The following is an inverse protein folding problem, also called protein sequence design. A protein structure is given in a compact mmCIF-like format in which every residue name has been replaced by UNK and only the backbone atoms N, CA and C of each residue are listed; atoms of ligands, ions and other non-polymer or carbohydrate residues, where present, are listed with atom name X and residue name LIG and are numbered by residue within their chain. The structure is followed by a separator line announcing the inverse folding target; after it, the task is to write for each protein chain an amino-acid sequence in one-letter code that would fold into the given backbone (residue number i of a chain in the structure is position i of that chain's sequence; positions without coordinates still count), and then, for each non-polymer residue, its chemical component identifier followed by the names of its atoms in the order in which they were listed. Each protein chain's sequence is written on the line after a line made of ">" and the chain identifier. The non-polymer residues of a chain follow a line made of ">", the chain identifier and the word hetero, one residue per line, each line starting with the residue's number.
data_IF_629067047361
#
_entry.id   IF_629067047361
#
_cell.length_a   1.000
_cell.length_b   1.000
_cell.length_c   1.000
_cell.angle_alpha   90.00
_cell.angle_beta   90.00
_cell.angle_gamma   90.00
#
_symmetry.space_group_name_H-M   'P 1'
#
loop_
_entity.id
_entity.type
_entity.pdbx_description
1 polymer ?
#
# COMPACT_ATOMS: atom_id res chain seq x y z
N UNK A 1 9.93 -21.31 -7.26
CA UNK A 1 8.86 -20.94 -7.12
C UNK A 1 8.10 -20.60 -6.17
N UNK A 2 8.17 -21.62 -5.04
CA UNK A 2 7.46 -21.31 -3.64
C UNK A 2 8.97 -20.62 -2.40
N UNK A 3 9.78 -21.02 -2.75
CA UNK A 3 11.32 -19.83 -2.39
C UNK A 3 11.19 -18.71 -2.69
N UNK A 4 10.30 -18.15 -3.87
CA UNK A 4 10.79 -16.30 -4.17
C UNK A 4 9.53 -16.30 -3.06
N UNK A 5 8.45 -16.25 -3.20
CA UNK A 5 6.72 -15.57 -2.60
C UNK A 5 7.35 -15.69 -1.24
N UNK A 6 7.90 -16.93 -0.33
CA UNK A 6 7.89 -16.67 1.12
C UNK A 6 9.25 -15.60 1.05
N UNK A 7 9.91 -15.06 0.59
CA UNK A 7 11.33 -14.15 0.59
C UNK A 7 10.81 -12.46 0.28
N UNK A 8 9.60 -12.75 -0.34
CA UNK A 8 9.15 -11.52 -0.92
C UNK A 8 8.21 -10.81 -0.17
N UNK A 9 7.03 -12.03 0.51
CA UNK A 9 5.52 -12.03 1.02
C UNK A 9 6.02 -12.39 2.62
N UNK A 10 4.77 -11.32 3.02
CA UNK A 10 4.46 -12.04 4.27
C UNK A 10 2.84 -12.02 4.31
N UNK A 11 2.19 -13.10 4.82
CA UNK A 11 1.00 -13.81 3.86
C UNK A 11 0.70 -14.51 5.75
N UNK A 12 -0.77 -14.24 6.09
CA UNK A 12 -1.51 -14.77 6.69
C UNK A 12 -2.68 -14.85 6.44
N UNK A 13 -3.32 -15.85 5.82
CA UNK A 13 -4.63 -16.43 5.06
C UNK A 13 -4.87 -18.01 5.57
N UNK A 14 -6.26 -17.58 6.24
CA UNK A 14 -7.13 -18.41 6.84
C UNK A 14 -7.56 -19.58 5.65
N UNK A 15 -8.01 -20.90 5.88
CA UNK A 15 -8.48 -21.19 5.05
C UNK A 15 -10.34 -20.84 5.05
N UNK A 16 -10.83 -20.72 6.30
CA UNK A 16 -12.03 -20.43 7.36
C UNK A 16 -12.14 -18.61 7.77
N UNK A 17 -12.01 -17.52 7.11
CA UNK A 17 -11.88 -16.87 7.85
C UNK A 17 -13.16 -16.07 9.14
N UNK A 18 -12.28 -15.58 9.67
CA UNK A 18 -13.57 -15.18 10.90
C UNK A 18 -14.55 -13.51 10.96
N UNK A 19 -13.79 -13.04 9.84
CA UNK A 19 -14.54 -12.06 9.70
C UNK A 19 -14.24 -11.32 7.95
N UNK A 20 -15.29 -10.32 7.70
CA UNK A 20 -15.02 -10.03 6.01
C UNK A 20 -13.75 -9.13 5.77
N UNK A 21 -12.55 -9.13 6.74
CA UNK A 21 -11.64 -7.87 6.66
C UNK A 21 -10.53 -8.82 6.00
N UNK A 22 -9.99 -8.17 5.34
CA UNK A 22 -8.87 -8.38 4.68
C UNK A 22 -7.30 -7.08 4.47
N UNK A 23 -6.30 -7.45 5.33
CA UNK A 23 -5.69 -6.19 5.00
C UNK A 23 -4.42 -6.12 3.93
N UNK A 24 -4.09 -5.21 3.56
CA UNK A 24 -3.14 -5.34 2.31
C UNK A 24 -1.79 -3.70 2.98
N UNK A 25 -0.83 -4.40 2.95
CA UNK A 25 0.60 -3.80 3.49
C UNK A 25 1.70 -3.41 2.19
N UNK A 26 1.23 -2.24 1.24
CA UNK A 26 2.25 -2.88 -0.02
C UNK A 26 3.72 -1.98 0.13
N UNK A 27 4.14 -1.30 1.16
CA UNK A 27 4.83 -0.58 0.68
C UNK A 27 5.75 -0.41 2.01
N UNK A 28 5.98 -1.39 3.66
CA UNK A 28 6.59 -1.12 4.26
C UNK A 28 7.79 -1.97 4.36
N UNK A 29 7.56 -3.01 3.20
CA UNK A 29 8.84 -3.67 3.20
C UNK A 29 10.29 -2.76 2.44
N UNK A 30 11.24 -2.97 2.81
CA UNK A 30 12.60 -2.67 2.41
C UNK A 30 13.56 -3.49 1.78
N UNK A 31 13.03 -4.87 1.54
CA UNK A 31 14.03 -5.99 0.94
C UNK A 31 14.29 -5.56 -0.97
N UNK A 32 15.97 -5.98 -1.23
CA UNK A 32 16.19 -5.63 -1.87
C UNK A 32 16.92 -6.89 -2.93
N UNK A 33 16.67 -8.01 -1.70
CA UNK A 33 17.21 -9.23 -2.22
C UNK A 33 16.93 -9.52 -3.82
N UNK A 34 18.68 -9.99 -4.22
CA UNK A 34 18.46 -10.20 -5.74
C UNK A 34 18.53 -9.22 -6.99
N UNK A 35 17.88 -7.78 -6.23
CA UNK A 35 17.75 -6.76 -7.43
C UNK A 35 18.62 -5.18 -7.50
N UNK A 36 19.97 -5.73 -6.02
CA UNK A 36 20.54 -4.53 -5.75
C UNK A 36 20.81 -3.67 -7.06
N UNK A 37 21.85 -5.01 -8.05
CA UNK A 37 22.28 -4.10 -9.09
C UNK A 37 22.16 -3.41 -10.20
N UNK A 38 20.21 -3.49 -10.37
CA UNK A 38 19.16 -2.50 -10.81
C UNK A 38 19.37 -1.13 -10.17
N UNK A 39 19.40 -1.19 -8.52
CA UNK A 39 19.21 0.07 -8.37
C UNK A 39 19.85 0.88 -8.01
N UNK A 40 19.94 2.31 -8.09
CA UNK A 40 21.26 3.37 -7.69
C UNK A 40 21.73 3.23 -6.11
N UNK A 41 23.33 2.87 -6.43
CA UNK A 41 24.17 2.86 -5.24
C UNK A 41 23.76 3.87 -4.47
N UNK A 42 23.40 4.75 -4.62
CA UNK A 42 22.84 6.29 -3.93
C UNK A 42 21.50 6.04 -3.09
N UNK A 43 20.58 4.99 -3.33
CA UNK A 43 19.33 5.12 -3.01
C UNK A 43 19.36 4.15 -1.58
N UNK A 44 18.76 5.58 -1.02
CA UNK A 44 17.89 5.07 0.47
C UNK A 44 16.39 4.32 -0.33
N UNK A 45 16.03 3.30 0.00
CA UNK A 45 15.40 2.28 0.16
C UNK A 45 14.00 2.90 1.41
N UNK A 46 14.44 4.26 2.30
CA UNK A 46 13.65 4.15 3.43
C UNK A 46 13.00 5.58 2.55
N UNK A 47 13.47 6.58 2.30
CA UNK A 47 12.77 7.49 1.76
C UNK A 47 12.01 7.58 0.99
N UNK A 48 10.85 6.73 -0.06
CA UNK A 48 9.44 6.78 -0.16
C UNK A 48 8.88 5.15 -0.01
N UNK A 49 9.70 3.99 0.94
CA UNK A 49 8.79 3.61 1.88
C UNK A 49 7.71 3.91 3.01
N UNK A 50 6.53 3.11 3.11
CA UNK A 50 5.40 3.72 4.08
C UNK A 50 6.20 2.66 5.33
N UNK A 51 7.38 3.62 5.98
CA UNK A 51 7.68 3.18 6.88
C UNK A 51 7.12 3.35 8.41
N UNK A 52 7.33 1.44 8.76
CA UNK A 52 6.50 0.83 10.22
C UNK A 52 5.28 0.82 10.21
N UNK A 53 4.53 1.07 8.64
CA UNK A 53 2.94 0.70 8.40
C UNK A 53 3.04 -0.38 8.40
N UNK A 54 3.40 -1.46 8.49
CA UNK A 54 3.23 -3.08 8.93
C UNK A 54 3.20 -3.05 10.37
N UNK A 55 3.93 -2.30 11.33
CA UNK A 55 3.94 -2.57 12.63
C UNK A 55 2.89 -1.78 13.25
N UNK A 56 2.22 -0.90 12.44
CA UNK A 56 1.25 0.08 12.66
C UNK A 56 -0.40 -0.92 12.49
N UNK A 57 -0.17 -1.71 11.68
CA UNK A 57 -1.29 -2.64 11.43
C UNK A 57 -1.00 -3.71 12.18
N UNK A 58 -0.08 -4.01 12.39
CA UNK A 58 0.78 -5.85 13.66
C UNK A 58 1.02 -6.48 12.69
N UNK A 59 1.54 -6.69 11.09
CA UNK A 59 2.29 -7.23 10.57
C UNK A 59 2.70 -8.51 11.05
N UNK A 60 2.64 -10.09 10.91
CA UNK A 60 3.53 -10.67 11.44
C UNK A 60 3.25 -11.12 13.37
N UNK A 61 2.38 -9.96 13.61
CA UNK A 61 2.52 -10.27 15.45
C UNK A 61 1.48 -11.13 16.27
N UNK A 62 1.74 -11.63 17.22
CA UNK A 62 0.40 -12.61 17.41
C UNK A 62 -1.04 -11.70 17.54
N UNK A 63 -1.35 -10.70 17.68
CA UNK A 63 -2.35 -9.83 17.60
C UNK A 63 -2.57 -9.59 16.16
N UNK A 64 -2.12 -9.62 15.18
CA UNK A 64 -2.74 -9.21 13.51
C UNK A 64 -3.66 -9.68 13.40
N UNK A 65 -4.21 -8.97 12.10
CA UNK A 65 -5.69 -8.77 11.36
C UNK A 65 -5.37 -10.57 11.30
N UNK A 66 -6.24 -10.86 11.07
CA UNK A 66 -6.48 -12.93 10.74
C UNK A 66 -6.17 -12.75 9.56
N UNK A 67 -6.96 -11.88 8.50
CA UNK A 67 -6.04 -11.96 7.08
C UNK A 67 -5.31 -10.75 6.68
N UNK A 68 -4.12 -11.01 6.34
CA UNK A 68 -3.41 -10.13 5.78
C UNK A 68 -2.41 -10.05 4.67
N UNK A 69 -1.82 -9.89 3.84
CA UNK A 69 -0.61 -9.76 2.73
C UNK A 69 0.16 -8.55 2.40
N UNK A 70 1.51 -8.59 2.68
CA UNK A 70 2.23 -7.13 3.46
C UNK A 70 3.04 -7.96 2.30
N UNK A 71 4.10 -6.73 1.79
CA UNK A 71 5.06 -6.81 0.77
C UNK A 71 6.61 -6.58 1.90
N UNK A 72 7.25 -7.51 1.50
CA UNK A 72 8.59 -7.76 2.09
C UNK A 72 9.89 -6.83 1.23
N UNK A 73 9.64 -7.18 -0.23
CA UNK A 73 10.21 -6.24 -0.63
C UNK A 73 10.08 -4.58 -0.74
N UNK A 74 10.91 -3.95 -1.31
CA UNK A 74 11.41 -2.43 -1.68
C UNK A 74 10.00 -2.31 -2.71
N UNK A 75 9.46 -0.86 -2.99
CA UNK A 75 8.90 -0.72 -3.92
C UNK A 75 9.62 -0.06 -4.97
N UNK A 76 11.00 0.66 -4.53
CA UNK A 76 11.48 0.65 -6.01
C UNK A 76 11.80 -0.80 -6.67
N UNK A 77 11.66 -2.35 -5.88
CA UNK A 77 12.21 -3.14 -6.61
C UNK A 77 10.64 -3.65 -7.71
N UNK A 78 9.34 -3.74 -7.43
CA UNK A 78 8.26 -3.25 -8.05
C UNK A 78 7.33 -2.17 -7.30
N UNK A 79 6.33 -1.87 -7.61
CA UNK A 79 5.68 -0.63 -6.57
C UNK A 79 4.12 -1.76 -6.83
N UNK A 80 3.57 -2.88 -5.92
CA UNK A 80 2.73 -3.42 -5.83
C UNK A 80 1.20 -2.62 -5.89
N UNK A 81 1.11 -1.31 -5.62
CA UNK A 81 0.18 -0.07 -6.12
C UNK A 81 0.30 0.31 -7.46
N UNK A 82 0.97 -0.30 -8.43
CA UNK A 82 1.16 0.55 -9.90
C UNK A 82 0.36 -1.41 -10.84
N UNK A 83 0.02 -0.64 -12.03
CA UNK A 83 -0.22 -1.44 -12.87
C UNK A 83 1.39 -2.23 -13.17
N UNK A 84 1.33 -3.46 -13.54
CA UNK A 84 2.35 -3.92 -14.25
C UNK A 84 2.94 -3.12 -15.59
N UNK A 85 2.26 -2.86 -16.47
CA UNK A 85 2.06 -1.76 -17.91
C UNK A 85 2.88 -0.35 -17.79
N UNK A 86 2.64 0.01 -16.51
CA UNK A 86 2.57 1.34 -16.18
C UNK A 86 3.86 1.74 -16.14
N UNK A 87 4.76 1.50 -17.06
CA UNK A 87 6.20 2.03 -16.81
C UNK A 87 6.53 2.94 -17.62
N UNK A 88 7.87 3.79 -17.83
CA UNK A 88 8.72 4.74 -18.12
C UNK A 88 9.14 4.15 -19.38
N UNK A 89 9.55 4.64 -20.64
CA UNK A 89 10.73 3.92 -21.57
C UNK A 89 12.02 4.25 -20.66
N UNK A 90 12.21 5.37 -19.74
CA UNK A 90 13.20 5.38 -19.01
C UNK A 90 13.75 4.49 -18.08
N UNK A 91 13.03 4.00 -17.75
CA UNK A 91 13.21 2.77 -16.87
C UNK A 91 12.80 1.32 -17.36
N UNK A 92 12.36 1.37 -18.54
CA UNK A 92 11.99 -0.11 -19.40
C UNK A 92 12.18 0.22 -21.14
N UNK A 93 13.44 0.15 -21.68
CA UNK A 93 13.08 0.77 -23.04
C UNK A 93 12.45 -0.15 -23.80
N UNK A 94 12.89 -1.48 -23.76
CA UNK A 94 12.27 -2.50 -24.37
C UNK A 94 10.47 -2.60 -24.29
N UNK A 95 9.93 -2.26 -22.99
CA UNK A 95 8.65 -2.04 -22.67
C UNK A 95 7.84 -1.94 -24.44
N UNK A 96 7.14 -3.01 -24.87
CA UNK A 96 5.66 -2.40 -25.95
C UNK A 96 5.33 -1.21 -26.02
N UNK A 97 4.68 -0.94 -24.22
CA UNK A 97 3.74 0.44 -24.42
C UNK A 97 4.18 1.07 -23.61
N UNK A 98 5.43 1.67 -23.53
CA UNK A 98 5.80 2.76 -22.30
C UNK A 98 5.12 3.84 -22.08
N UNK A 99 4.17 4.03 -20.97
CA UNK A 99 3.27 5.29 -20.56
C UNK A 99 3.56 6.29 -19.81
N UNK A 100 4.15 5.53 -19.41
CA UNK A 100 4.40 6.51 -17.75
C UNK A 100 5.45 7.64 -17.83
N UNK A 101 5.17 8.98 -17.64
CA UNK A 101 6.08 10.17 -17.78
C UNK A 101 6.97 10.79 -16.67
N UNK A 102 6.39 10.14 -15.24
CA UNK A 102 6.68 10.73 -14.14
C UNK A 102 7.87 9.50 -13.74
N UNK A 103 8.12 8.54 -14.07
CA UNK A 103 9.06 8.04 -13.67
C UNK A 103 8.99 6.83 -12.52
N UNK A 104 7.77 6.98 -12.15
CA UNK A 104 7.20 6.50 -10.48
C UNK A 104 5.89 5.37 -10.71
N UNK A 105 5.92 4.72 -12.10
CA UNK A 105 5.00 3.53 -12.19
C UNK A 105 5.28 2.25 -11.74
N UNK A 106 5.06 1.02 -12.37
CA UNK A 106 5.30 0.02 -11.52
C UNK A 106 6.91 -0.46 -11.22
N UNK A 107 7.81 0.10 -12.33
CA UNK A 107 9.25 0.41 -12.14
C UNK A 107 9.62 1.85 -11.52
N UNK A 108 10.17 2.14 -10.38
CA UNK A 108 10.50 3.36 -10.58
C UNK A 108 12.08 4.02 -10.61
N UNK A 109 12.22 4.93 -11.86
CA UNK A 109 13.09 4.92 -12.28
C UNK A 109 13.77 6.35 -11.32
N UNK A 110 12.84 6.76 -10.65
CA UNK A 110 13.48 8.26 -9.84
C UNK A 110 12.53 7.97 -8.73
N UNK A 111 13.26 8.49 -7.58
CA UNK A 111 12.41 8.87 -6.20
C UNK A 111 11.36 10.10 -6.22
N UNK A 112 10.91 10.51 -5.59
CA UNK A 112 9.86 11.71 -5.27
C UNK A 112 10.39 12.98 -4.70
N UNK A 113 11.87 13.13 -4.44
CA UNK A 113 12.82 14.62 -4.00
C UNK A 113 13.53 14.19 -5.86
N UNK A 114 13.32 13.89 -6.79
CA UNK A 114 13.88 13.68 -7.91
C UNK A 114 15.22 12.66 -8.56
N UNK A 115 15.65 12.29 -7.19
CA UNK A 115 17.08 11.35 -7.44
C UNK A 115 16.87 9.89 -7.90
N UNK A 116 18.17 9.44 -8.78
CA UNK A 116 18.01 7.81 -9.31
C UNK A 116 17.49 7.24 -8.43
N UNK A 117 16.80 6.28 -9.10
CA UNK A 117 16.49 4.86 -8.07
C UNK A 117 16.81 4.13 -8.75
N UNK A 118 17.46 3.65 -10.29
CA UNK A 118 17.62 2.73 -11.30
C UNK A 118 19.38 3.26 -11.47
N UNK A 119 20.29 2.47 -11.19
CA UNK A 119 21.66 2.52 -11.77
C UNK A 119 21.57 2.47 -12.97
N UNK A 120 20.58 1.90 -14.01
CA UNK A 120 20.61 1.90 -15.01
C UNK A 120 19.53 1.46 -15.84
N UNK A 121 18.66 1.39 -16.85
CA UNK A 121 17.86 0.90 -17.58
C UNK A 121 17.40 -0.47 -17.14
N UNK A 122 16.26 -1.07 -17.21
CA UNK A 122 16.47 -2.94 -16.91
C UNK A 122 15.84 -3.48 -18.52
N UNK A 123 16.48 -4.20 -18.71
CA UNK A 123 16.15 -5.32 -19.73
C UNK A 123 14.86 -5.87 -19.65
N UNK A 124 13.62 -6.31 -20.71
CA UNK A 124 12.69 -6.61 -20.54
C UNK A 124 12.39 -8.17 -19.62
N UNK A 125 13.56 -8.65 -19.66
CA UNK A 125 13.30 -10.03 -19.09
C UNK A 125 13.29 -9.97 -17.13
N UNK A 126 14.24 -7.95 -16.55
CA UNK A 126 14.36 -8.05 -15.31
C UNK A 126 12.60 -7.55 -15.20
N UNK A 127 11.92 -6.94 -15.91
CA UNK A 127 10.45 -6.42 -15.79
C UNK A 127 9.68 -7.49 -15.80
N UNK A 128 9.93 -8.45 -16.12
CA UNK A 128 9.05 -9.79 -16.03
C UNK A 128 9.51 -10.77 -14.96
N UNK A 129 10.64 -10.53 -14.80
CA UNK A 129 10.41 -10.85 -13.05
C UNK A 129 10.05 -10.30 -12.28
N UNK A 130 9.59 -9.07 -11.96
CA UNK A 130 9.53 -8.52 -10.53
C UNK A 130 7.69 -8.31 -11.46
N UNK A 131 7.17 -8.40 -12.44
CA UNK A 131 5.98 -8.79 -13.04
C UNK A 131 5.18 -10.31 -11.94
N UNK A 132 6.27 -10.96 -12.28
CA UNK A 132 5.93 -12.38 -11.03
C UNK A 132 6.15 -12.07 -9.71
N UNK A 133 6.26 -11.64 -9.09
CA UNK A 133 6.16 -10.69 -7.19
C UNK A 133 5.28 -10.38 -7.38
N UNK A 134 4.50 -9.15 -8.06
CA UNK A 134 3.28 -8.64 -8.06
C UNK A 134 2.35 -9.60 -8.51
N UNK A 135 1.99 -10.22 -9.65
CA UNK A 135 1.49 -10.95 -9.68
C UNK A 135 0.65 -11.90 -8.08
N UNK A 136 2.01 -12.64 -7.55
CA UNK A 136 1.84 -13.17 -6.29
C UNK A 136 1.09 -12.64 -5.23
N UNK A 137 2.13 -11.13 -5.39
CA UNK A 137 1.10 -10.41 -3.94
C UNK A 137 -0.69 -10.26 -4.40
N UNK A 138 -0.88 -9.91 -5.78
CA UNK A 138 -2.51 -9.71 -5.97
C UNK A 138 -3.48 -10.47 -6.22
N UNK A 139 -2.54 -12.44 -6.42
CA UNK A 139 -3.29 -13.06 -6.27
C UNK A 139 -3.33 -13.84 -5.14
N UNK A 140 -2.46 -13.15 -4.02
CA UNK A 140 -2.79 -14.06 -2.31
C UNK A 140 -3.87 -12.89 -2.09
N UNK A 141 -3.93 -11.73 -2.63
CA UNK A 141 -5.08 -10.53 -1.90
C UNK A 141 -6.46 -11.22 -2.48
N UNK A 142 -6.55 -11.45 -4.12
CA UNK A 142 -7.89 -12.00 -4.54
C UNK A 142 -8.61 -13.35 -3.80
N UNK A 143 -7.15 -14.54 -3.77
CA UNK A 143 -7.78 -15.37 -2.71
C UNK A 143 -7.98 -15.57 -1.12
N UNK A 144 -7.92 -14.07 -0.76
CA UNK A 144 -8.71 -14.34 0.52
C UNK A 144 -9.77 -13.29 0.51
N UNK A 145 -9.83 -12.54 -0.30
CA UNK A 145 -10.93 -11.57 -0.40
C UNK A 145 -12.23 -12.19 -1.11
N UNK A 146 -12.04 -13.51 -2.28
CA UNK A 146 -12.77 -14.34 -2.16
C UNK A 146 -13.44 -15.28 -1.09
N UNK A 147 -12.47 -15.43 -0.26
CA UNK A 147 -12.96 -16.33 0.85
C UNK A 147 -13.87 -15.90 1.57
N UNK A 148 -13.50 -14.40 1.89
CA UNK A 148 -14.30 -13.54 2.83
C UNK A 148 -15.76 -13.35 2.18
N UNK A 149 -15.66 -12.76 0.58
CA UNK A 149 -17.16 -12.59 0.50
C UNK A 149 -17.79 -14.18 0.67
N UNK A 150 -16.94 -15.39 0.01
CA UNK A 150 -17.99 -16.85 -0.13
C UNK A 150 -18.44 -16.64 1.22
N UNK A 151 -17.55 -16.51 2.38
CA UNK A 151 -18.50 -16.74 3.80
C UNK A 151 -19.41 -15.57 4.34
N UNK A 152 -19.09 -14.58 4.00
CA UNK A 152 -19.53 -13.07 4.80
C UNK A 152 -20.92 -12.76 3.93
N UNK A 153 -20.64 -13.06 2.68
CA UNK A 153 -21.47 -12.36 1.58
C UNK A 153 -21.01 -10.80 0.69
N UNK A 154 -19.67 -10.85 1.22
CA UNK A 154 -19.07 -9.70 0.89
C UNK A 154 -17.83 -9.61 1.49
N UNK A 155 -16.44 -8.68 1.09
CA UNK A 155 -15.51 -8.53 1.34
C UNK A 155 -15.02 -7.36 1.43
N UNK A 156 -14.22 -6.77 2.65
CA UNK A 156 -13.66 -5.63 2.91
C UNK A 156 -11.81 -5.86 2.85
N UNK A 157 -11.38 -5.00 1.94
CA UNK A 157 -9.95 -4.88 1.56
C UNK A 157 -9.64 -3.21 2.39
N UNK A 158 -8.57 -3.56 3.29
CA UNK A 158 -8.26 -2.26 3.87
C UNK A 158 -6.73 -1.94 3.35
N UNK A 159 -6.47 -0.73 2.80
CA UNK A 159 -5.25 -1.19 2.06
C UNK A 159 -4.20 0.02 2.93
N UNK A 160 -3.49 -0.31 3.16
CA UNK A 160 -2.55 0.68 4.38
C UNK A 160 -1.52 1.21 4.02
N UNK A 161 -1.35 2.23 3.79
CA UNK A 161 -0.12 3.23 3.81
C UNK A 161 -0.20 4.31 4.44
N UNK A 162 1.35 5.17 4.01
CA UNK A 162 1.40 6.48 4.51
C UNK A 162 2.33 7.44 3.67
N UNK A 163 1.88 8.92 3.92
CA UNK A 163 2.31 9.99 3.43
C UNK A 163 2.93 11.00 3.82
N UNK A 164 3.92 11.55 3.22
CA UNK A 164 4.69 12.76 4.19
C UNK A 164 3.37 13.98 4.37
N UNK A 165 3.97 14.79 5.44
CA UNK A 165 3.57 15.25 6.23
C UNK A 165 3.08 16.72 5.34
N UNK A 166 4.16 16.73 4.08
CA UNK A 166 4.00 18.01 3.29
C UNK A 166 4.64 17.02 1.95
N UNK A 167 3.34 17.36 0.69
CA UNK A 167 4.08 17.15 -0.50
C UNK A 167 5.31 17.69 -0.98
N UNK A 168 5.95 16.18 -1.28
CA UNK A 168 7.19 16.93 -2.12
C UNK A 168 7.35 16.90 -3.45
N UNK A 169 8.45 17.89 -4.11
CA UNK A 169 8.69 17.94 -5.22
C UNK A 169 8.05 17.05 -6.61
N UNK A 170 8.02 15.86 -6.18
CA UNK A 170 7.48 14.93 -7.29
C UNK A 170 5.82 14.44 -7.07
N UNK A 171 5.75 15.08 -6.33
CA UNK A 171 4.13 14.94 -5.79
C UNK A 171 3.24 15.82 -6.68
N UNK A 172 1.91 15.97 -6.54
CA UNK A 172 0.57 16.53 -7.13
C UNK A 172 0.58 17.55 -6.69
N UNK A 173 0.90 17.57 -5.27
CA UNK A 173 0.95 19.04 -4.10
C UNK A 173 2.00 19.26 -3.65
N UNK A 174 3.43 20.12 -4.60
CA UNK A 174 4.29 20.11 -3.79
C UNK A 174 4.56 21.19 -2.67
N UNK A 175 4.81 21.03 -1.77
CA UNK A 175 4.66 21.96 -0.16
C UNK A 175 3.77 22.38 0.95
N UNK A 176 2.16 21.85 0.25
CA UNK A 176 0.61 21.77 0.61
C UNK A 176 1.44 20.64 2.19
N UNK A 177 0.53 21.43 3.08
CA UNK A 177 0.57 20.69 4.11
C UNK A 177 -1.24 19.49 3.93
N UNK A 178 -0.75 18.56 4.36
CA UNK A 178 -2.15 17.21 4.76
C UNK A 178 -2.73 17.23 5.42
N UNK A 179 -3.56 16.81 5.08
CA UNK A 179 -4.58 16.15 6.55
C UNK A 179 -3.66 14.82 7.16
N UNK A 180 -4.22 14.60 8.24
CA UNK A 180 -3.79 13.54 9.14
C UNK A 180 -3.97 12.12 8.01
N UNK A 181 -5.15 12.20 7.96
CA UNK A 181 -5.33 10.75 7.39
C UNK A 181 -6.89 11.22 6.03
N UNK A 182 -5.79 10.35 4.87
CA UNK A 182 -7.00 10.23 3.76
C UNK A 182 -7.15 8.76 3.35
N UNK A 183 -8.56 9.05 3.70
CA UNK A 183 -9.24 7.47 2.77
C UNK A 183 -9.29 7.69 1.27
N UNK A 184 -9.42 6.72 0.52
CA UNK A 184 -9.15 7.01 -0.73
C UNK A 184 -9.96 5.49 -1.42
N UNK A 185 -11.12 5.99 -1.55
CA UNK A 185 -12.34 5.25 -2.19
C UNK A 185 -12.25 5.15 -3.49
N UNK A 186 -11.79 5.90 -3.99
CA UNK A 186 -11.52 5.94 -5.82
C UNK A 186 -12.99 7.16 -6.10
N UNK A 187 -13.38 8.06 -5.29
CA UNK A 187 -14.43 8.79 -5.53
C UNK A 187 -15.54 8.26 -5.43
N UNK A 188 -15.61 6.68 -4.65
CA UNK A 188 -16.79 6.24 -4.59
C UNK A 188 -16.85 4.99 -4.83
N UNK A 189 -16.06 4.48 -6.06
CA UNK A 189 -16.42 3.81 -7.38
C UNK A 189 -15.55 2.50 -6.31
N UNK A 190 -14.11 2.15 -5.56
CA UNK A 190 -13.84 1.17 -5.01
C UNK A 190 -14.66 0.72 -3.66
N UNK A 191 -15.56 1.38 -3.13
CA UNK A 191 -16.32 0.81 -1.96
C UNK A 191 -17.75 1.44 -1.80
N UNK A 192 -18.66 0.72 -1.47
CA UNK A 192 -20.11 1.46 -1.01
C UNK A 192 -19.46 2.69 0.26
N UNK A 193 -20.54 3.55 0.24
CA UNK A 193 -20.56 5.12 0.96
C UNK A 193 -20.54 4.53 2.48
N UNK A 194 -21.38 3.46 2.74
CA UNK A 194 -21.30 3.49 4.16
C UNK A 194 -19.98 3.17 4.93
N UNK A 195 -18.93 2.41 3.70
CA UNK A 195 -18.02 2.04 4.36
C UNK A 195 -16.90 3.29 4.49
N UNK A 196 -16.70 4.15 3.75
CA UNK A 196 -16.01 5.34 3.76
C UNK A 196 -16.57 6.43 4.55
N UNK A 197 -17.63 6.34 4.92
CA UNK A 197 -17.99 7.41 5.83
C UNK A 197 -17.89 6.62 7.57
N UNK A 198 -18.05 5.37 7.65
CA UNK A 198 -17.52 4.84 8.68
C UNK A 198 -16.02 5.27 8.97
N UNK A 199 -15.60 4.85 8.20
CA UNK A 199 -13.75 5.22 8.33
C UNK A 199 -13.54 6.73 8.74
N UNK A 200 -14.01 7.60 7.71
CA UNK A 200 -14.03 9.06 8.34
C UNK A 200 -14.46 9.25 9.77
N UNK A 201 -15.51 8.84 10.02
CA UNK A 201 -16.09 9.00 11.00
C UNK A 201 -14.90 8.72 12.21
N UNK A 202 -14.53 7.24 12.16
CA UNK A 202 -13.85 6.78 13.02
C UNK A 202 -12.52 7.61 13.20
N UNK A 203 -11.78 8.21 12.46
CA UNK A 203 -11.14 9.09 12.00
C UNK A 203 -11.37 10.27 13.18
N UNK A 204 -12.33 11.03 12.74
CA UNK A 204 -12.35 12.31 13.23
C UNK A 204 -12.93 12.02 14.61
N UNK A 205 -13.42 11.14 15.46
CA UNK A 205 -13.95 10.91 16.73
C UNK A 205 -12.52 10.56 17.28
N UNK A 206 -11.49 10.04 16.57
CA UNK A 206 -9.62 10.00 17.34
C UNK A 206 -9.56 11.30 17.27
N UNK A 207 -10.14 12.64 16.94
CA UNK A 207 -9.52 13.89 17.05
C UNK A 207 -8.42 14.67 15.85
N UNK A 208 -8.62 13.04 14.68
CA UNK A 208 -7.86 13.63 13.52
C UNK A 208 -8.47 14.38 12.60
N UNK A 209 -7.06 14.93 11.74
CA UNK A 209 -8.15 15.98 10.46
C UNK A 209 -7.84 14.66 8.79
N UNK A 210 -9.56 14.27 8.50
CA UNK A 210 -9.82 13.83 7.30
C UNK A 210 -9.75 14.56 6.12
N UNK A 211 -9.43 14.06 5.14
CA UNK A 211 -9.50 14.33 3.48
C UNK A 211 -9.61 13.60 2.77
N UNK A 212 -11.17 12.99 2.31
CA UNK A 212 -11.23 11.77 1.31
C UNK A 212 -10.63 12.36 -0.06
N UNK A 213 -9.95 11.26 -0.43
CA UNK A 213 -9.66 11.44 -1.86
C UNK A 213 -8.50 12.38 -2.03
N UNK A 214 -8.13 12.81 -1.14
CA UNK A 214 -6.97 14.37 -1.23
C UNK A 214 -6.11 14.66 -0.69
N UNK A 215 -4.58 13.99 -1.12
CA UNK A 215 -4.36 14.37 -2.42
C UNK A 215 -4.68 12.51 -2.86
N UNK A 216 -4.60 11.82 -2.22
CA UNK A 216 -4.41 10.43 -2.93
C UNK A 216 -6.27 9.38 -2.63
N UNK A 217 -6.18 9.12 -4.21
CA UNK A 217 -8.00 8.46 -4.32
C UNK A 217 -7.60 7.36 -4.21
N UNK A 218 -6.87 6.43 -4.04
CA UNK A 218 -6.69 5.21 -4.22
C UNK A 218 -5.40 4.64 -5.65
N UNK A 219 -4.90 3.58 -5.45
CA UNK A 219 -3.78 3.33 -6.71
C UNK A 219 -4.69 2.24 -7.25
N UNK A 220 -3.42 1.00 -8.25
CA UNK A 220 -3.74 0.08 -8.29
C UNK A 220 -4.82 -1.05 -7.68
N UNK A 221 -4.19 -1.09 -6.76
CA UNK A 221 -4.90 -1.82 -5.32
C UNK A 221 -6.66 -2.07 -5.13
N UNK A 222 -7.20 -0.75 -4.92
CA UNK A 222 -8.38 -0.18 -4.97
C UNK A 222 -8.97 0.02 -6.30
N UNK A 223 -8.24 0.30 -7.46
CA UNK A 223 -8.94 -0.15 -8.57
C UNK A 223 -9.03 -1.33 -9.04
N UNK A 224 -8.20 -2.39 -8.50
CA UNK A 224 -7.94 -3.81 -9.37
C UNK A 224 -9.11 -4.65 -8.64
N UNK A 225 -9.30 -4.46 -6.93
CA UNK A 225 -9.48 -5.07 -6.19
C UNK A 225 -11.19 -4.67 -5.97
N UNK A 226 -11.41 -3.48 -5.85
CA UNK A 226 -12.21 -2.88 -5.49
C UNK A 226 -14.09 -2.67 -6.58
N UNK A 227 -14.45 -4.14 -6.09
CA UNK A 227 -15.63 -4.42 -7.13
C UNK A 227 -16.72 -4.04 -6.53
N UNK A 228 -17.45 -3.10 -5.93
CA UNK A 228 -18.89 -3.05 -5.36
C UNK A 228 -19.89 -3.51 -6.20
N UNK A 229 -20.04 -3.88 -7.38
CA UNK A 229 -21.33 -4.92 -7.73
C UNK A 229 -21.08 -6.27 -7.45
N UNK A 230 -19.50 -6.49 -7.45
CA UNK A 230 -19.44 -8.16 -6.88
C UNK A 230 -19.24 -8.38 -5.47
N UNK A 231 -19.60 -7.47 -4.50
CA UNK A 231 -19.74 -7.42 -2.67
C UNK A 231 -18.00 -7.17 -2.43
N UNK A 232 -16.89 -6.72 -3.45
CA UNK A 232 -15.91 -6.56 -3.31
C UNK A 232 -15.77 -5.34 -2.51
N UNK A 233 -14.82 -4.93 -1.38
CA UNK A 233 -15.10 -3.25 -1.03
C UNK A 233 -13.80 -2.76 -0.93
N UNK A 234 -12.75 -2.13 -1.64
CA UNK A 234 -11.57 -1.55 -1.27
C UNK A 234 -11.29 -0.19 -0.97
N UNK A 235 -10.82 0.39 0.60
CA UNK A 235 -10.47 1.48 0.35
C UNK A 235 -9.25 1.45 1.46
N UNK A 236 -8.48 2.56 0.40
CA UNK A 236 -7.13 2.81 1.12
C UNK A 236 -7.04 3.67 2.31
N UNK A 237 -5.86 3.97 3.17
CA UNK A 237 -5.90 4.89 4.15
C UNK A 237 -4.43 5.19 4.33
N UNK A 238 -4.23 6.03 4.15
CA UNK A 238 -2.70 7.16 3.97
C UNK A 238 -2.79 7.96 5.16
N UNK A 239 -2.05 7.81 6.04
CA UNK A 239 -1.63 7.99 7.25
C UNK A 239 -0.61 9.25 6.77
N UNK A 240 -0.80 10.20 7.59
CA UNK A 240 0.52 10.86 7.78
C UNK A 240 1.93 10.99 8.61
N UNK A 241 3.05 10.79 8.17
CA UNK A 241 4.13 9.93 8.90
C UNK A 241 4.40 10.90 10.39
N UNK A 242 4.55 12.03 10.29
CA UNK A 242 4.53 12.47 11.15
C UNK A 242 3.87 12.73 12.37
N UNK A 243 2.78 11.96 12.75
CA UNK A 243 2.03 11.34 13.52
C UNK A 243 2.75 10.30 14.54
N UNK A 244 3.52 9.82 13.88
CA UNK A 244 3.91 7.92 14.43
C UNK A 244 5.84 8.44 14.27
N UNK A 245 6.33 9.12 13.12
CA UNK A 245 7.63 8.92 13.10
C UNK A 245 8.11 10.30 12.62
N UNK A 246 9.34 10.41 13.22
CA UNK A 246 10.26 11.13 12.56
C UNK A 246 10.96 11.52 11.00
N UNK A 247 9.93 12.20 10.13
CA UNK A 247 10.48 12.26 8.16
C UNK A 247 11.47 12.34 8.25
N UNK A 248 12.72 12.84 9.01
CA UNK A 248 14.10 13.16 8.28
C UNK A 248 15.10 11.93 8.72
N UNK A 249 14.42 11.49 9.93
CA UNK A 249 15.12 10.61 10.96
C UNK A 249 14.95 9.16 10.65
N UNK A 250 14.27 8.93 10.22
CA UNK A 250 13.03 7.35 9.90
C UNK A 250 12.94 6.38 11.21
N UNK A 251 12.62 7.45 11.87
CA UNK A 251 12.83 6.18 13.37
C UNK A 251 11.11 6.29 13.58
N UNK A 252 10.27 5.63 14.67
CA UNK A 252 9.01 6.19 15.48
C UNK A 252 9.10 6.83 16.44
N UNK A 253 8.52 7.56 16.78
CA UNK A 253 8.25 8.60 17.47
C UNK A 253 7.17 8.36 18.44
N UNK A 254 7.16 8.55 20.16
CA UNK A 254 6.13 8.00 21.13
C UNK A 254 6.08 9.37 21.84
N UNK A 255 4.56 9.32 22.39
CA UNK A 255 3.56 8.54 22.18
C UNK A 255 2.76 8.77 20.73
N UNK A 256 3.11 9.25 19.72
CA UNK A 256 2.49 9.01 18.55
C UNK A 256 2.12 7.89 17.80
N UNK A 257 3.28 7.06 17.73
CA UNK A 257 2.86 5.91 17.19
C UNK A 257 2.14 4.35 17.89
N UNK A 258 2.11 4.93 19.46
CA UNK A 258 1.30 3.52 20.25
C UNK A 258 -0.18 4.43 20.06
N UNK A 259 -0.40 5.83 20.21
CA UNK A 259 -1.74 6.36 20.28
C UNK A 259 -2.33 5.89 18.63
N UNK A 260 -1.76 6.13 17.62
CA UNK A 260 -2.31 5.60 15.60
C UNK A 260 -2.39 4.18 16.07
N UNK A 261 -1.33 3.74 16.85
CA UNK A 261 -1.90 1.81 16.15
C UNK A 261 -3.12 1.36 17.21
N UNK A 262 -3.31 2.14 18.76
CA UNK A 262 -4.48 2.08 19.01
C UNK A 262 -6.10 2.68 18.21
N UNK A 263 -5.36 3.49 17.88
CA UNK A 263 -6.78 4.08 16.33
C UNK A 263 -6.92 3.18 15.26
N UNK A 264 -5.97 2.32 14.71
CA UNK A 264 -6.01 1.49 13.94
C UNK A 264 -6.89 0.36 14.62
N UNK A 265 -6.02 -0.20 15.49
CA UNK A 265 -6.36 -1.83 16.34
C UNK A 265 -8.10 -1.42 16.06
N UNK A 266 -8.59 -0.24 17.14
CA UNK A 266 -9.93 -0.10 17.10
C UNK A 266 -10.86 0.06 15.60
N UNK A 267 -10.18 0.35 14.45
CA UNK A 267 -10.87 0.65 13.50
C UNK A 267 -10.94 -1.05 13.12
N UNK A 268 -9.76 -1.50 12.70
CA UNK A 268 -9.84 -3.12 12.02
C UNK A 268 -11.19 -3.74 13.41
N UNK A 269 -10.93 -3.62 14.52
CA UNK A 269 -12.31 -4.24 15.44
C UNK A 269 -13.78 -4.28 14.93
N UNK A 270 -13.87 -2.74 14.30
CA UNK A 270 -15.12 -2.29 13.61
C UNK A 270 -15.41 -2.80 12.66
N UNK A 271 -14.14 -2.59 11.55
CA UNK A 271 -14.36 -3.39 10.36
C UNK A 271 -15.02 -4.77 10.18
N UNK A 272 -14.53 -5.34 11.60
CA UNK A 272 -14.69 -7.07 11.83
C UNK A 272 -16.33 -7.48 11.66
N UNK A 273 -16.83 -6.45 12.12
CA UNK A 273 -18.13 -6.91 12.41
C UNK A 273 -19.34 -5.86 11.68
N UNK A 274 -18.73 -4.85 10.85
CA UNK A 274 -19.00 -4.05 10.11
C UNK A 274 -19.96 -4.75 9.29
N UNK A 275 -21.27 -4.36 8.84
CA UNK A 275 -22.38 -4.77 7.83
C UNK A 275 -22.83 -3.76 6.59
N UNK A 276 -22.08 -4.48 5.13
CA UNK A 276 -22.69 -3.47 4.26
C UNK A 276 -23.68 -4.08 3.26
#
# INVERSE_FOLDING_TARGET
>A
MFDLIDSTLTTHTTAEPSSPLVVSVPHAGLGTAGFEKALSPELDVRCDADLFVDRLYRIGEPDAPEVYVAAKMSRFVCDMNRDPDDVSAGAVPEHPAPGNADGRGFIWAVTTTGSPALSRPLALHEWRERTAIHAAYHDALTRALARARDRFGFAILLDGHSMPSRGRMGHKDPGRARAQVVPGDRDGTSCARALTAHVIRHFERAGLTVAANDPYKGGFITTHHGRPADRIHAIQIELRRDLYMDEDNFVPVEPGFSKLRATLDALIASLRTLRL
#
